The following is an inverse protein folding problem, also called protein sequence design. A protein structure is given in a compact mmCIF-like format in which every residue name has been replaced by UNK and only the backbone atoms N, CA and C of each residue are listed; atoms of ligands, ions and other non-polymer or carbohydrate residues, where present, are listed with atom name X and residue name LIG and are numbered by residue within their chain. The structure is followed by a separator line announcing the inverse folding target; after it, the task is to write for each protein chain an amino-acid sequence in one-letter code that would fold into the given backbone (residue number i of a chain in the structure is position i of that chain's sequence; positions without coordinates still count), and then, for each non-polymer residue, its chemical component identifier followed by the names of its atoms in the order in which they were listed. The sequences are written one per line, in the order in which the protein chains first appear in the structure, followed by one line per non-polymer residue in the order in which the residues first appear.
data_IF_461338697713
#
_entry.id   IF_461338697713
#
_cell.length_a   1.000
_cell.length_b   1.000
_cell.length_c   1.000
_cell.angle_alpha   90.00
_cell.angle_beta   90.00
_cell.angle_gamma   90.00
#
_symmetry.space_group_name_H-M   'P 1'
#
loop_
_entity.id
_entity.type
_entity.pdbx_description
1 polymer ?
#
# COMPACT_ATOMS: atom_id res chain seq x y z
N UNK A 1 41.77 24.49 23.27
CA UNK A 1 41.55 25.06 22.12
C UNK A 1 40.34 24.35 21.40
N UNK A 2 39.25 24.16 22.20
CA UNK A 2 37.90 23.40 22.10
C UNK A 2 37.09 23.52 20.81
N UNK A 3 37.31 22.77 19.91
CA UNK A 3 36.61 23.14 18.81
C UNK A 3 34.94 22.77 18.71
N UNK A 4 34.02 23.76 19.17
CA UNK A 4 32.88 23.67 18.48
C UNK A 4 32.59 22.93 17.70
N UNK A 5 31.81 22.02 17.72
CA UNK A 5 30.71 21.34 16.48
C UNK A 5 29.54 22.35 15.86
N UNK A 6 29.10 22.71 15.31
CA UNK A 6 27.61 23.35 15.51
C UNK A 6 26.39 22.58 15.91
N UNK A 7 25.74 22.61 16.62
CA UNK A 7 24.83 21.90 16.67
C UNK A 7 23.69 22.25 15.74
N UNK A 8 23.10 20.88 15.18
CA UNK A 8 21.87 20.91 14.55
C UNK A 8 20.49 21.11 15.18
N UNK A 9 20.62 22.09 14.73
CA UNK A 9 18.85 22.75 15.13
C UNK A 9 18.27 23.31 14.42
N UNK A 10 17.75 22.57 13.48
CA UNK A 10 16.42 22.88 12.61
C UNK A 10 15.99 21.41 12.38
N UNK A 11 15.18 21.29 13.11
CA UNK A 11 14.39 20.21 13.07
C UNK A 11 12.89 21.24 12.24
N UNK A 12 13.00 21.29 11.10
CA UNK A 12 12.24 21.90 9.96
C UNK A 12 10.83 21.01 10.15
N UNK A 13 9.90 21.22 10.17
CA UNK A 13 8.57 20.92 10.38
C UNK A 13 8.19 19.76 8.69
N UNK A 14 8.44 19.27 9.16
CA UNK A 14 8.57 17.82 7.78
C UNK A 14 7.35 18.25 7.36
N UNK A 15 7.11 18.80 6.33
CA UNK A 15 5.78 18.77 5.58
C UNK A 15 5.65 17.30 5.19
N UNK A 16 4.26 17.42 4.93
CA UNK A 16 3.55 15.98 4.67
C UNK A 16 3.61 16.12 2.97
N UNK A 17 3.85 14.65 2.96
CA UNK A 17 3.96 14.16 1.40
C UNK A 17 5.12 14.14 1.44
N UNK A 18 5.45 13.76 -0.17
CA UNK A 18 6.89 13.48 -0.70
C UNK A 18 6.77 15.63 -1.35
N UNK A 19 8.39 15.07 -2.04
CA UNK A 19 8.24 16.52 -3.37
C UNK A 19 7.14 16.52 -3.96
N UNK A 20 7.08 17.63 -4.34
CA UNK A 20 6.05 18.12 -5.06
C UNK A 20 5.98 17.07 -6.83
N UNK A 21 4.71 16.49 -7.27
CA UNK A 21 4.89 15.38 -8.35
C UNK A 21 5.57 16.08 -9.94
N UNK A 22 5.27 17.78 -9.83
CA UNK A 22 6.13 18.63 -10.81
C UNK A 22 7.51 17.93 -10.87
N UNK A 23 8.13 18.24 -10.00
CA UNK A 23 9.96 17.75 -9.67
C UNK A 23 9.83 16.17 -10.13
N UNK A 24 9.35 15.68 -9.58
CA UNK A 24 9.80 14.23 -9.73
C UNK A 24 9.29 13.54 -11.23
N UNK A 25 8.40 14.25 -12.25
CA UNK A 25 8.01 14.33 -13.10
C UNK A 25 9.60 15.17 -14.15
N UNK A 26 9.87 16.31 -13.66
CA UNK A 26 10.70 16.48 -14.65
C UNK A 26 12.43 15.73 -14.50
N UNK A 27 12.23 14.79 -13.02
CA UNK A 27 13.45 14.59 -12.48
C UNK A 27 13.80 12.97 -13.71
N UNK A 28 12.08 12.33 -13.84
CA UNK A 28 12.00 10.97 -14.07
C UNK A 28 11.50 11.02 -16.21
N UNK A 29 11.69 12.21 -16.30
CA UNK A 29 10.77 12.92 -17.81
C UNK A 29 12.02 11.72 -19.04
N UNK A 30 13.09 11.70 -18.94
CA UNK A 30 13.68 10.09 -19.94
C UNK A 30 13.44 8.72 -19.50
N UNK A 31 13.32 8.60 -18.27
CA UNK A 31 12.52 7.38 -18.10
C UNK A 31 11.44 7.20 -18.29
N UNK A 32 10.54 8.24 -18.06
CA UNK A 32 9.23 7.87 -18.79
C UNK A 32 8.95 8.28 -20.49
N UNK A 33 9.50 9.13 -20.92
CA UNK A 33 9.28 8.64 -22.47
C UNK A 33 10.15 7.09 -23.01
N UNK A 34 11.15 7.19 -22.61
CA UNK A 34 11.34 5.57 -23.09
C UNK A 34 10.34 4.68 -22.31
N UNK A 35 9.50 4.41 -21.31
CA UNK A 35 8.47 4.02 -20.79
C UNK A 35 7.23 4.06 -22.02
N UNK A 36 7.48 4.92 -22.17
CA UNK A 36 6.07 5.71 -23.33
C UNK A 36 6.17 4.51 -24.55
N UNK A 37 8.21 4.89 -25.06
CA UNK A 37 7.83 4.23 -26.36
C UNK A 37 8.25 2.55 -26.32
N UNK A 38 8.67 1.96 -25.30
CA UNK A 38 8.81 0.74 -25.03
C UNK A 38 7.06 0.06 -24.86
N UNK A 39 5.74 0.86 -24.27
CA UNK A 39 4.63 0.32 -24.27
C UNK A 39 4.49 0.13 -25.51
N UNK A 40 4.44 1.06 -26.64
CA UNK A 40 4.53 0.85 -28.25
C UNK A 40 5.28 -0.13 -28.66
N UNK A 41 6.38 -0.58 -28.69
CA UNK A 41 6.77 -0.96 -29.18
C UNK A 41 7.09 -2.62 -29.20
N UNK A 42 6.29 -2.47 -28.38
CA UNK A 42 6.74 -4.30 -27.03
C UNK A 42 6.04 -5.08 -28.23
N UNK A 43 5.27 -5.62 -29.28
CA UNK A 43 5.11 -6.11 -30.28
C UNK A 43 5.78 -6.32 -31.48
N UNK A 44 6.31 -5.26 -31.80
CA UNK A 44 7.66 -5.32 -32.53
C UNK A 44 8.87 -5.85 -32.36
N UNK A 45 9.07 -6.30 -30.90
CA UNK A 45 10.73 -6.41 -30.74
C UNK A 45 10.70 -7.78 -31.20
N UNK A 46 12.34 -8.53 -31.55
CA UNK A 46 12.64 -9.68 -32.13
C UNK A 46 12.78 -10.68 -30.85
N UNK A 47 12.47 -10.57 -29.24
CA UNK A 47 12.80 -11.39 -28.21
C UNK A 47 11.18 -10.56 -27.71
N UNK A 48 10.09 -11.12 -27.66
CA UNK A 48 8.66 -10.14 -27.17
C UNK A 48 9.42 -10.46 -25.58
N UNK A 49 8.24 -9.45 -24.69
CA UNK A 49 8.71 -9.49 -23.24
C UNK A 49 7.43 -10.76 -22.28
N UNK A 50 7.67 -11.13 -21.70
CA UNK A 50 7.14 -12.51 -21.29
C UNK A 50 6.04 -12.12 -20.91
N UNK A 51 5.10 -13.15 -21.04
CA UNK A 51 3.34 -13.21 -21.00
C UNK A 51 3.20 -12.47 -22.21
N UNK A 52 3.52 -12.26 -23.15
CA UNK A 52 2.93 -11.85 -24.69
C UNK A 52 2.94 -13.13 -25.22
N UNK A 53 2.63 -13.53 -26.06
CA UNK A 53 2.52 -14.72 -26.81
C UNK A 53 3.13 -14.26 -28.17
N UNK A 54 3.67 -16.10 -28.63
CA UNK A 54 4.32 -15.44 -29.91
C UNK A 54 3.81 -15.29 -30.95
N UNK A 55 2.25 -16.36 -30.85
CA UNK A 55 1.27 -15.71 -32.16
C UNK A 55 0.18 -15.17 -31.70
N UNK A 56 -0.05 -14.37 -31.93
CA UNK A 56 -0.81 -12.81 -32.13
C UNK A 56 -1.93 -13.32 -33.10
N UNK A 57 -2.91 -13.36 -33.01
CA UNK A 57 -3.35 -13.40 -34.61
C UNK A 57 -4.17 -12.04 -35.05
N UNK A 58 -4.35 -11.26 -34.21
CA UNK A 58 -4.79 -9.90 -34.30
C UNK A 58 -4.27 -8.74 -33.24
N UNK A 59 -3.79 -7.62 -33.61
CA UNK A 59 -3.33 -6.55 -32.50
C UNK A 59 -4.29 -5.70 -32.78
N UNK A 60 -4.86 -5.04 -31.77
CA UNK A 60 -6.32 -3.82 -31.87
C UNK A 60 -5.97 -2.70 -31.19
N UNK A 61 -6.75 -1.54 -32.16
CA UNK A 61 -6.19 -0.34 -31.44
C UNK A 61 -7.42 0.19 -30.39
N UNK A 62 -7.39 0.40 -29.03
CA UNK A 62 -8.32 1.09 -28.05
C UNK A 62 -8.09 2.11 -27.55
N UNK A 63 -8.72 3.02 -27.29
CA UNK A 63 -8.86 4.46 -26.61
C UNK A 63 -10.13 4.61 -25.75
N UNK A 64 -9.83 5.07 -24.45
CA UNK A 64 -10.28 5.27 -23.30
C UNK A 64 -10.31 6.44 -22.78
N UNK A 65 -11.49 7.26 -22.50
CA UNK A 65 -11.14 8.04 -21.62
C UNK A 65 -11.64 8.16 -20.51
N UNK A 66 -10.88 8.40 -19.34
CA UNK A 66 -10.71 7.61 -17.94
C UNK A 66 -10.40 9.09 -16.76
N UNK A 67 -12.21 9.52 -16.83
CA UNK A 67 -12.28 10.86 -15.67
C UNK A 67 -11.95 10.47 -14.13
N UNK A 68 -10.52 11.31 -13.56
CA UNK A 68 -10.25 10.87 -12.09
C UNK A 68 -10.33 12.32 -11.60
N UNK A 69 -10.82 11.91 -9.98
CA UNK A 69 -11.02 12.90 -8.85
C UNK A 69 -9.84 12.30 -7.80
N UNK A 70 -8.62 13.25 -7.94
CA UNK A 70 -7.39 12.83 -6.99
C UNK A 70 -7.84 13.61 -5.93
N UNK A 71 -7.17 13.57 -4.33
CA UNK A 71 -7.14 14.30 -3.43
C UNK A 71 -6.15 15.10 -3.29
N UNK A 72 -6.43 16.80 -2.96
CA UNK A 72 -5.88 17.29 -2.85
C UNK A 72 -4.76 17.34 -2.06
N UNK A 73 -2.96 16.94 -2.23
CA UNK A 73 -1.75 16.82 -1.06
C UNK A 73 -2.44 17.82 0.18
N UNK A 74 -2.90 18.87 0.05
CA UNK A 74 -3.56 19.76 1.16
C UNK A 74 -4.56 18.97 2.40
N UNK A 75 -5.55 18.81 1.48
CA UNK A 75 -6.37 17.69 1.87
C UNK A 75 -5.75 16.67 2.40
N UNK A 76 -5.43 15.85 2.17
CA UNK A 76 -4.68 14.81 2.46
C UNK A 76 -3.76 15.11 3.54
N UNK A 77 -2.85 16.15 3.76
CA UNK A 77 -2.33 17.19 4.66
C UNK A 77 -2.94 16.99 5.79
N UNK A 78 -4.00 17.65 6.05
CA UNK A 78 -5.58 18.18 6.95
C UNK A 78 -5.74 16.63 7.45
N UNK A 79 -5.97 15.62 6.91
CA UNK A 79 -6.38 14.40 6.89
C UNK A 79 -5.93 13.68 7.90
N UNK A 80 -4.50 13.50 7.67
CA UNK A 80 -3.29 12.79 8.19
C UNK A 80 -3.12 13.15 9.44
N UNK A 81 -3.49 14.77 9.85
CA UNK A 81 -3.49 15.36 11.11
C UNK A 81 -4.51 14.72 11.94
N UNK A 82 -5.89 14.58 11.14
CA UNK A 82 -6.79 14.49 11.71
C UNK A 82 -7.14 12.37 12.35
N UNK A 83 -6.69 11.71 12.02
CA UNK A 83 -6.88 10.14 11.78
C UNK A 83 -5.63 9.75 12.88
N UNK A 84 -4.77 10.32 12.45
CA UNK A 84 -3.82 9.92 13.48
C UNK A 84 -3.65 10.26 15.20
N UNK A 85 -3.75 9.74 16.02
CA UNK A 85 -3.68 9.75 17.23
C UNK A 85 -2.55 9.15 18.10
N UNK A 86 -2.44 9.59 19.31
CA UNK A 86 -1.20 8.66 19.87
C UNK A 86 -1.89 7.68 20.60
N UNK A 87 -1.21 6.45 20.36
CA UNK A 87 -1.66 5.27 21.41
C UNK A 87 -2.77 4.44 20.49
N UNK A 88 -2.97 5.08 19.19
CA UNK A 88 -4.16 4.63 18.60
C UNK A 88 -3.50 3.56 17.86
N UNK A 89 -3.55 2.13 17.65
CA UNK A 89 -3.33 1.73 16.47
C UNK A 89 -3.86 0.28 16.37
N UNK A 90 -4.66 0.34 16.85
CA UNK A 90 -6.15 -0.84 16.93
C UNK A 90 -7.50 -0.18 16.18
N UNK A 91 -8.47 -0.86 16.15
CA UNK A 91 -9.53 -0.44 15.07
C UNK A 91 -10.37 0.96 16.03
N UNK A 92 -10.85 2.11 15.51
CA UNK A 92 -11.54 3.25 15.63
C UNK A 92 -12.94 3.05 16.35
N UNK A 93 -13.52 3.37 17.22
CA UNK A 93 -14.43 3.35 17.79
C UNK A 93 -15.48 4.06 16.76
N UNK A 94 -16.58 3.47 16.55
CA UNK A 94 -17.61 3.98 15.70
C UNK A 94 -17.78 5.10 15.94
N UNK A 95 -18.22 6.56 17.59
CA UNK A 95 -17.83 7.49 17.91
C UNK A 95 -16.46 8.04 17.48
N UNK A 96 -15.77 7.44 17.29
CA UNK A 96 -14.44 8.01 16.51
C UNK A 96 -13.87 8.20 14.98
N UNK A 97 -14.68 7.20 14.62
CA UNK A 97 -15.40 7.28 13.00
C UNK A 97 -16.50 8.83 12.26
N UNK A 98 -17.41 8.68 13.54
CA UNK A 98 -18.14 9.89 13.18
C UNK A 98 -17.42 10.96 13.01
N UNK A 99 -16.75 11.41 14.52
CA UNK A 99 -15.82 12.15 15.03
C UNK A 99 -14.96 13.00 13.57
N UNK A 100 -14.45 11.93 13.20
CA UNK A 100 -13.04 12.20 11.93
C UNK A 100 -14.29 12.32 10.79
N UNK A 101 -15.50 12.11 10.14
CA UNK A 101 -16.25 12.16 9.21
C UNK A 101 -16.95 13.43 9.55
N UNK A 102 -17.09 14.12 10.93
CA UNK A 102 -17.81 15.16 11.13
C UNK A 102 -16.70 16.65 10.33
N UNK A 103 -15.57 16.17 10.76
CA UNK A 103 -14.56 16.92 11.04
C UNK A 103 -13.57 16.95 9.44
N UNK A 104 -13.84 16.23 8.75
CA UNK A 104 -13.90 16.36 6.62
C UNK A 104 -15.02 16.91 6.48
N UNK A 105 -16.05 16.80 6.60
CA UNK A 105 -17.25 17.51 5.93
C UNK A 105 -16.87 18.57 4.96
N UNK A 106 -17.18 18.77 3.85
CA UNK A 106 -17.16 19.45 3.01
C UNK A 106 -15.72 19.54 2.68
N UNK A 107 -15.20 18.54 2.97
CA UNK A 107 -13.77 18.34 2.13
C UNK A 107 -13.64 17.48 1.20
N UNK A 108 -12.96 17.74 -0.14
CA UNK A 108 -12.71 16.26 -1.18
C UNK A 108 -12.18 15.41 -0.73
N UNK A 109 -12.85 14.59 0.05
CA UNK A 109 -11.88 13.40 0.53
C UNK A 109 -12.97 12.29 1.51
N UNK A 110 -13.38 11.01 1.09
CA UNK A 110 -14.20 10.63 1.66
C UNK A 110 -13.84 9.65 3.55
N UNK A 111 -14.77 9.23 3.77
CA UNK A 111 -13.82 8.35 5.22
C UNK A 111 -13.59 7.27 4.95
N UNK A 112 -13.63 6.41 4.06
CA UNK A 112 -12.63 4.99 3.83
C UNK A 112 -11.76 5.75 3.40
N UNK A 113 -11.21 6.74 2.20
CA UNK A 113 -10.10 7.33 2.12
C UNK A 113 -9.27 7.75 3.18
N UNK A 114 -10.04 8.25 3.87
CA UNK A 114 -9.17 8.88 5.24
C UNK A 114 -9.11 7.40 6.18
N UNK A 115 -10.31 6.71 6.53
CA UNK A 115 -9.05 5.20 7.19
C UNK A 115 -7.99 4.62 6.08
N UNK A 116 -8.06 4.49 4.92
CA UNK A 116 -6.90 3.63 4.27
C UNK A 116 -5.82 4.57 4.41
N UNK A 117 -5.96 5.98 4.64
CA UNK A 117 -4.58 7.01 5.27
C UNK A 117 -4.01 6.37 6.06
N UNK A 118 -5.09 6.69 7.01
CA UNK A 118 -4.85 6.20 8.82
C UNK A 118 -4.09 4.95 8.75
N UNK A 119 -4.74 3.63 8.07
CA UNK A 119 -3.43 2.78 7.56
C UNK A 119 -2.21 2.70 7.25
N UNK A 120 -1.95 3.20 6.06
CA UNK A 120 -0.55 4.00 5.49
C UNK A 120 0.19 4.53 6.53
N UNK A 121 -0.69 5.65 7.05
CA UNK A 121 0.57 6.25 8.05
C UNK A 121 0.96 5.53 9.53
N UNK A 122 0.10 4.50 9.97
CA UNK A 122 0.61 3.15 11.26
C UNK A 122 1.17 2.89 10.42
N UNK A 123 1.15 2.07 9.39
CA UNK A 123 2.07 1.23 8.79
C UNK A 123 3.40 1.86 8.62
N UNK A 124 3.41 3.20 7.85
CA UNK A 124 4.59 3.92 8.01
C UNK A 124 5.57 4.15 9.45
N UNK A 125 4.57 4.76 10.23
CA UNK A 125 5.24 5.31 11.45
C UNK A 125 5.89 3.97 12.52
N UNK A 126 4.77 2.70 12.03
CA UNK A 126 5.48 1.29 12.92
C UNK A 126 7.00 1.05 12.32
N UNK A 127 7.13 1.17 10.74
CA UNK A 127 8.52 0.67 9.92
C UNK A 127 9.54 1.58 10.81
N UNK A 128 9.47 2.68 10.29
CA UNK A 128 10.23 3.67 10.90
C UNK A 128 10.90 3.83 12.16
N UNK A 129 9.50 3.62 13.02
CA UNK A 129 9.55 4.08 14.52
C UNK A 129 10.35 2.85 15.15
N UNK A 130 10.68 1.75 14.57
CA UNK A 130 10.82 0.23 15.24
C UNK A 130 12.38 0.49 15.71
N UNK A 131 13.53 1.02 15.17
CA UNK A 131 14.35 1.28 16.31
C UNK A 131 14.40 1.89 17.32
N UNK A 132 13.82 2.87 16.83
CA UNK A 132 13.41 4.15 18.20
C UNK A 132 12.37 3.10 19.42
N UNK A 133 11.55 2.82 18.71
CA UNK A 133 10.98 1.50 20.23
C UNK A 133 12.15 0.62 20.30
N UNK A 134 12.91 -0.36 19.69
CA UNK A 134 14.49 -1.06 20.18
C UNK A 134 15.07 -0.31 21.60
N UNK A 135 15.51 1.27 20.93
CA UNK A 135 16.78 2.01 21.91
C UNK A 135 15.70 1.67 23.11
N UNK A 136 14.13 1.29 23.71
CA UNK A 136 13.30 1.86 24.91
C UNK A 136 13.30 0.64 25.51
N UNK A 137 13.37 -0.36 24.85
CA UNK A 137 12.97 -1.81 25.01
C UNK A 137 13.30 -2.21 26.88
N UNK A 138 14.46 -1.98 26.78
CA UNK A 138 14.40 -1.96 28.63
C UNK A 138 13.57 -1.70 30.00
N UNK A 139 13.26 0.17 29.40
CA UNK A 139 12.31 0.44 30.33
C UNK A 139 11.03 0.47 29.91
N UNK A 140 10.45 -0.27 28.48
CA UNK A 140 9.17 -1.12 28.65
C UNK A 140 9.00 -1.94 29.28
N UNK A 141 10.52 -2.95 29.48
CA UNK A 141 10.62 -3.94 30.18
C UNK A 141 10.77 -3.91 31.76
N UNK A 142 10.68 -2.71 32.28
CA UNK A 142 10.77 -2.52 33.61
C UNK A 142 9.25 -2.49 33.98
N UNK A 143 9.11 -1.37 33.25
CA UNK A 143 7.44 -0.48 33.39
C UNK A 143 6.65 -2.20 33.69
N UNK A 144 6.66 -2.68 32.51
CA UNK A 144 5.85 -4.25 32.39
C UNK A 144 6.19 -4.87 33.78
N UNK A 145 7.10 -5.07 34.19
CA UNK A 145 7.49 -5.75 35.59
C UNK A 145 6.75 -4.62 36.79
N UNK A 146 6.58 -3.26 37.05
CA UNK A 146 6.07 -2.68 37.98
C UNK A 146 4.50 -3.10 37.52
N UNK A 147 3.97 -3.90 36.21
CA UNK A 147 2.96 -3.86 36.48
C UNK A 147 1.96 -3.42 35.25
N UNK A 148 2.70 -2.51 34.88
CA UNK A 148 1.48 -2.22 33.64
C UNK A 148 1.23 -2.78 32.62
N UNK A 149 0.49 -2.53 32.08
CA UNK A 149 0.01 -4.15 30.73
C UNK A 149 0.87 -3.19 29.82
N UNK A 150 0.50 -4.01 28.51
CA UNK A 150 1.01 -4.07 26.93
C UNK A 150 0.25 -2.86 26.27
N UNK A 151 -1.12 -2.56 26.49
CA UNK A 151 -1.60 -1.69 26.15
C UNK A 151 -1.54 -0.32 26.84
N UNK A 152 -1.66 -0.21 27.82
CA UNK A 152 -1.00 1.00 28.88
C UNK A 152 0.48 1.63 27.95
N UNK A 153 1.30 0.59 27.79
CA UNK A 153 2.97 0.65 27.39
C UNK A 153 2.28 0.71 25.94
N UNK A 154 2.14 0.32 25.19
CA UNK A 154 1.55 0.90 23.53
C UNK A 154 1.09 2.28 23.90
N UNK A 155 0.34 2.96 24.51
CA UNK A 155 0.02 4.30 24.47
C UNK A 155 0.94 5.06 25.36
N UNK A 156 1.74 4.83 26.37
CA UNK A 156 2.80 5.19 26.52
C UNK A 156 4.22 6.00 25.92
N UNK A 157 4.40 4.98 25.36
CA UNK A 157 5.80 4.68 24.51
C UNK A 157 5.45 5.24 22.65
N UNK A 158 3.56 4.96 22.41
CA UNK A 158 3.26 5.53 21.14
C UNK A 158 4.16 4.62 20.16
N UNK A 159 3.71 3.02 20.26
CA UNK A 159 4.09 1.81 19.28
C UNK A 159 3.09 0.72 19.43
N UNK A 160 3.12 -0.09 18.34
CA UNK A 160 1.62 -0.73 18.24
C UNK A 160 2.06 -2.08 19.09
N UNK A 161 0.97 -2.64 20.01
CA UNK A 161 0.71 -3.33 21.27
C UNK A 161 1.72 -4.48 20.95
N UNK A 162 1.56 -5.57 19.65
CA UNK A 162 2.14 -6.53 19.53
C UNK A 162 3.76 -6.08 19.22
N UNK A 163 4.11 -5.24 18.93
CA UNK A 163 5.77 -4.89 18.53
C UNK A 163 5.90 -4.67 19.71
N UNK A 164 5.49 -4.26 21.42
CA UNK A 164 5.36 -3.59 22.44
C UNK A 164 6.10 -5.13 23.34
N UNK A 165 4.65 -6.49 22.76
CA UNK A 165 4.50 -7.10 23.44
C UNK A 165 5.65 -8.70 23.08
N UNK A 166 6.26 -7.98 21.78
CA UNK A 166 7.28 -9.08 21.18
C UNK A 166 8.92 -8.32 22.29
N UNK A 167 9.11 -6.67 22.06
CA UNK A 167 9.93 -6.54 22.32
C UNK A 167 10.40 -7.06 24.61
N UNK A 168 9.14 -7.12 24.87
CA UNK A 168 9.03 -7.29 26.32
C UNK A 168 9.02 -8.74 26.30
N UNK A 169 9.15 -10.12 25.61
CA UNK A 169 9.46 -11.09 25.59
C UNK A 169 10.83 -11.00 25.00
N UNK A 170 11.54 -10.52 23.85
CA UNK A 170 13.11 -10.63 24.05
C UNK A 170 13.95 -10.10 25.34
N UNK A 171 13.33 -9.21 26.12
CA UNK A 171 13.99 -8.48 27.03
C UNK A 171 13.60 -9.72 28.52
N UNK A 172 12.72 -10.62 28.06
CA UNK A 172 12.30 -11.68 29.15
C UNK A 172 13.92 -12.89 28.57
N UNK A 173 14.64 -12.41 27.81
CA UNK A 173 15.22 -13.59 27.19
C UNK A 173 14.97 -14.29 26.53
N UNK A 174 13.91 -14.45 25.57
CA UNK A 174 13.12 -15.20 24.41
C UNK A 174 13.59 -15.35 23.35
N UNK A 175 14.16 -16.06 22.69
CA UNK A 175 14.46 -16.59 20.97
C UNK A 175 13.41 -16.02 19.99
N UNK A 176 14.04 -15.16 19.27
CA UNK A 176 12.62 -14.76 17.97
C UNK A 176 11.85 -16.31 17.43
N UNK A 177 12.62 -17.51 17.16
CA UNK A 177 11.93 -18.42 16.88
C UNK A 177 10.83 -18.77 18.46
N UNK A 178 11.15 -19.15 19.21
CA UNK A 178 9.98 -19.39 20.09
C UNK A 178 9.18 -18.41 20.63
N UNK A 179 9.46 -16.97 20.49
CA UNK A 179 8.24 -16.26 20.48
C UNK A 179 7.39 -16.15 18.91
N UNK A 180 8.03 -16.43 17.93
CA UNK A 180 6.80 -16.75 16.55
C UNK A 180 5.90 -18.22 16.82
N UNK A 181 6.12 -19.15 17.90
CA UNK A 181 6.15 -20.38 17.78
C UNK A 181 4.50 -20.31 18.66
N UNK A 182 5.44 -19.55 20.11
CA UNK A 182 4.27 -19.30 21.15
C UNK A 182 3.12 -18.12 20.76
N UNK A 183 3.13 -16.92 19.40
CA UNK A 183 2.51 -16.41 19.27
C UNK A 183 1.72 -17.25 18.02
N UNK A 184 1.98 -18.21 17.61
CA UNK A 184 0.87 -19.39 16.44
C UNK A 184 0.26 -20.25 18.03
N UNK A 185 0.63 -20.53 18.66
CA UNK A 185 0.49 -21.66 19.70
C UNK A 185 0.54 -20.82 21.20
N UNK A 186 -0.92 -19.82 21.86
CA UNK A 186 -1.01 -18.70 22.61
C UNK A 186 -0.93 -19.64 23.76
N UNK A 187 -1.05 -21.36 23.91
CA UNK A 187 -1.15 -21.83 24.73
C UNK A 187 0.18 -22.02 25.91
N UNK A 188 1.14 -21.86 25.32
CA UNK A 188 2.68 -21.90 25.60
C UNK A 188 2.80 -20.42 26.23
N UNK A 189 1.85 -19.40 26.96
CA UNK A 189 2.53 -18.47 27.16
C UNK A 189 2.12 -18.58 28.77
N UNK A 190 2.30 -18.13 29.81
CA UNK A 190 1.77 -18.26 31.09
C UNK A 190 1.10 -17.46 31.27
N UNK A 191 -0.35 -17.19 32.22
CA UNK A 191 -1.39 -16.95 32.30
C UNK A 191 -1.49 -14.99 32.25
N UNK A 192 -0.41 -14.69 31.85
CA UNK A 192 -0.25 -12.92 32.40
C UNK A 192 0.05 -12.84 31.24
N UNK A 193 1.15 -13.59 30.15
CA UNK A 193 1.19 -13.21 29.15
C UNK A 193 0.39 -13.50 27.78
N UNK A 194 -0.29 -14.76 28.40
CA UNK A 194 -1.43 -15.14 27.43
C UNK A 194 -2.61 -13.84 27.43
N UNK A 195 -2.61 -12.94 28.11
CA UNK A 195 -4.03 -12.23 28.93
C UNK A 195 -3.28 -10.99 27.81
N UNK A 196 -2.25 -10.73 27.89
CA UNK A 196 -1.01 -9.43 27.67
C UNK A 196 -1.21 -9.36 25.90
N UNK A 197 -1.05 -11.13 25.66
CA UNK A 197 -1.11 -11.04 23.67
C UNK A 197 -2.58 -11.15 23.58
N UNK A 198 -3.81 -11.63 23.62
CA UNK A 198 -4.94 -11.61 23.67
C UNK A 198 -5.33 -9.99 23.23
N UNK A 199 -5.05 -8.96 24.43
CA UNK A 199 -5.43 -7.67 24.38
C UNK A 199 -4.40 -7.18 23.55
N UNK A 200 -3.58 -7.69 23.57
CA UNK A 200 -2.65 -6.55 22.32
C UNK A 200 -3.04 -6.63 21.26
N UNK A 201 -3.56 -7.95 20.70
CA UNK A 201 -3.71 -9.07 19.21
C UNK A 201 -4.70 -7.69 18.75
N UNK A 202 -5.87 -8.33 19.64
CA UNK A 202 -6.98 -7.61 19.51
C UNK A 202 -7.18 -5.42 19.28
N UNK A 203 -6.39 -5.50 19.80
CA UNK A 203 -5.83 -3.66 19.88
C UNK A 203 -4.96 -3.35 18.54
N UNK A 204 -4.30 -3.96 18.27
CA UNK A 204 -3.03 -3.82 16.70
C UNK A 204 -3.61 -4.26 15.65
N UNK A 205 -3.99 -3.23 14.84
CA UNK A 205 -4.69 -3.45 13.32
C UNK A 205 -3.54 -3.69 12.54
N UNK A 206 -2.52 -3.02 13.09
CA UNK A 206 -1.26 -2.57 12.34
C UNK A 206 -0.46 -4.39 12.11
N UNK A 207 -0.07 -4.90 13.13
CA UNK A 207 0.19 -6.35 12.98
C UNK A 207 -0.56 -7.31 12.76
N UNK A 208 -1.86 -7.39 13.12
CA UNK A 208 -2.85 -7.99 12.72
C UNK A 208 -4.04 -7.75 11.74
N UNK A 209 -3.63 -7.44 10.50
CA UNK A 209 -4.96 -7.27 9.62
C UNK A 209 -5.31 -8.58 9.41
N UNK A 210 -6.96 -8.87 9.39
CA UNK A 210 -7.77 -9.03 9.01
C UNK A 210 -7.26 -9.88 7.22
N UNK A 211 -7.21 -10.58 6.65
CA UNK A 211 -6.92 -10.58 4.80
C UNK A 211 -7.40 -10.95 4.16
N UNK A 212 -8.77 -11.75 4.93
CA UNK A 212 -9.65 -12.97 4.35
C UNK A 212 -10.69 -12.12 3.61
N UNK A 213 -11.50 -11.12 3.95
CA UNK A 213 -12.31 -10.21 3.35
C UNK A 213 -11.80 -9.05 2.39
N UNK A 214 -10.65 -8.93 3.13
CA UNK A 214 -10.09 -7.67 2.13
C UNK A 214 -9.46 -8.45 0.95
N UNK A 215 -9.21 -9.82 0.71
CA UNK A 215 -8.35 -10.45 -0.35
C UNK A 215 -9.95 -10.60 -1.05
N UNK A 216 -10.87 -11.05 -0.78
CA UNK A 216 -12.04 -11.15 -1.54
C UNK A 216 -11.97 -10.11 -2.37
N UNK A 217 -12.73 -8.77 -2.06
CA UNK A 217 -12.75 -7.41 -2.32
C UNK A 217 -11.49 -6.77 -2.99
N UNK A 218 -10.07 -7.72 -3.14
CA UNK A 218 -9.17 -7.25 -3.96
C UNK A 218 -9.62 -7.78 -5.14
N UNK A 219 -9.74 -9.43 -5.17
CA UNK A 219 -10.00 -10.17 -6.02
C UNK A 219 -11.03 -9.62 -7.11
N UNK A 220 -12.25 -10.11 -6.38
CA UNK A 220 -12.94 -9.37 -7.52
C UNK A 220 -13.57 -7.58 -7.89
N UNK A 221 -12.17 -6.90 -7.27
CA UNK A 221 -12.13 -5.67 -7.56
C UNK A 221 -11.34 -5.58 -9.16
N UNK A 222 -10.18 -6.74 -9.44
CA UNK A 222 -9.44 -7.21 -10.42
C UNK A 222 -10.15 -7.42 -11.40
N UNK A 223 -11.27 -8.04 -11.10
CA UNK A 223 -12.34 -9.03 -12.19
C UNK A 223 -12.96 -8.06 -12.61
N UNK A 224 -13.57 -6.89 -11.65
CA UNK A 224 -14.33 -5.79 -12.42
C UNK A 224 -13.41 -5.35 -13.85
N UNK A 225 -12.04 -4.79 -13.09
CA UNK A 225 -11.30 -4.37 -14.37
C UNK A 225 -10.80 -4.69 -15.46
N UNK A 226 -10.77 -6.13 -15.07
CA UNK A 226 -10.47 -7.07 -16.38
C UNK A 226 -11.85 -7.29 -17.03
N UNK A 227 -12.78 -7.48 -16.69
CA UNK A 227 -14.63 -7.21 -17.13
C UNK A 227 -14.72 -6.28 -18.07
N UNK A 228 -14.29 -4.95 -17.69
CA UNK A 228 -14.65 -4.03 -18.12
C UNK A 228 -14.04 -3.94 -19.52
N UNK A 229 -12.69 -3.85 -19.74
CA UNK A 229 -11.53 -3.83 -20.86
C UNK A 229 -12.21 -5.30 -21.86
N UNK A 230 -12.50 -6.37 -21.17
CA UNK A 230 -12.64 -7.32 -21.91
C UNK A 230 -14.21 -7.18 -22.77
N UNK A 231 -15.24 -6.61 -22.12
CA UNK A 231 -16.20 -6.43 -22.80
C UNK A 231 -16.46 -5.23 -23.85
N UNK A 232 -15.04 -4.59 -23.83
CA UNK A 232 -15.03 -3.77 -24.92
C UNK A 232 -14.43 -3.92 -26.02
N UNK A 233 -13.81 -5.39 -26.10
CA UNK A 233 -13.13 -5.60 -26.98
C UNK A 233 -11.61 -5.81 -26.94
N UNK A 234 -11.26 -5.82 -25.86
CA UNK A 234 -9.51 -5.49 -25.68
C UNK A 234 -9.47 -7.12 -25.09
N UNK A 235 -7.95 -7.44 -26.11
CA UNK A 235 -7.90 -9.04 -26.04
C UNK A 235 -7.02 -8.35 -24.22
N UNK A 236 -7.02 -9.71 -23.83
CA UNK A 236 -5.68 -9.24 -22.00
C UNK A 236 -5.56 -10.60 -21.68
N UNK A 237 -4.36 -10.65 -20.89
CA UNK A 237 -4.35 -11.69 -19.89
C UNK A 237 -4.94 -11.10 -18.47
N UNK A 238 -5.15 -11.96 -17.96
CA UNK A 238 -5.63 -12.40 -16.65
C UNK A 238 -4.48 -12.46 -15.49
N UNK A 239 -3.77 -12.02 -14.10
CA UNK A 239 -2.64 -12.57 -13.49
C UNK A 239 -2.83 -14.53 -13.27
N UNK A 240 -4.27 -14.75 -12.92
CA UNK A 240 -4.42 -16.22 -12.65
C UNK A 240 -3.70 -16.78 -13.58
N UNK A 241 -3.98 -16.43 -15.21
CA UNK A 241 -3.53 -17.43 -16.16
C UNK A 241 -1.72 -17.30 -16.45
N UNK A 242 -1.29 -16.03 -15.99
CA UNK A 242 0.21 -15.82 -16.38
C UNK A 242 0.70 -16.54 -15.30
N UNK A 243 0.34 -16.75 -14.32
CA UNK A 243 0.78 -17.51 -12.85
C UNK A 243 0.92 -18.91 -13.30
N UNK A 244 -0.27 -19.75 -14.01
CA UNK A 244 -0.55 -21.04 -14.19
C UNK A 244 0.89 -21.35 -15.10
N UNK A 245 0.86 -20.36 -16.42
CA UNK A 245 1.44 -21.01 -17.59
C UNK A 245 3.11 -20.91 -16.89
N UNK A 246 3.61 -19.54 -16.12
CA UNK A 246 5.17 -19.17 -15.44
C UNK A 246 5.13 -20.50 -14.72
N UNK A 247 4.44 -20.68 -14.16
CA UNK A 247 4.37 -22.21 -12.54
C UNK A 247 5.15 -23.43 -13.53
N UNK A 248 4.15 -23.82 -14.49
CA UNK A 248 4.35 -24.84 -15.51
C UNK A 248 5.51 -24.55 -16.31
N UNK A 249 6.57 -23.09 -16.86
CA UNK A 249 7.52 -23.69 -17.52
C UNK A 249 9.08 -22.94 -16.78
N UNK A 250 8.56 -22.41 -15.82
CA UNK A 250 9.98 -21.79 -14.98
C UNK A 250 9.69 -21.86 -13.19
N UNK A 251 9.11 -22.78 -12.67
CA UNK A 251 8.37 -23.26 -11.62
C UNK A 251 8.31 -22.09 -10.53
N UNK A 252 7.95 -20.75 -11.10
CA UNK A 252 7.17 -19.71 -10.19
C UNK A 252 6.78 -18.55 -11.21
N UNK A 253 5.84 -17.77 -10.64
CA UNK A 253 5.80 -16.65 -11.34
C UNK A 253 6.82 -15.39 -11.39
N UNK A 254 6.77 -15.03 -12.41
CA UNK A 254 7.98 -13.65 -12.57
C UNK A 254 7.40 -12.37 -13.26
N UNK A 255 6.89 -11.52 -12.36
CA UNK A 255 6.25 -10.42 -12.76
C UNK A 255 4.64 -10.56 -13.28
N UNK A 256 3.85 -10.33 -12.58
CA UNK A 256 2.23 -11.02 -12.71
C UNK A 256 2.07 -9.47 -12.38
N UNK A 257 1.48 -8.73 -13.43
CA UNK A 257 0.80 -7.61 -12.80
C UNK A 257 -0.97 -8.33 -13.33
N UNK A 258 -1.95 -7.65 -12.56
CA UNK A 258 -3.36 -8.31 -12.68
C UNK A 258 -4.02 -8.33 -13.80
N UNK A 259 -3.82 -6.75 -14.88
CA UNK A 259 -3.63 -7.24 -16.20
C UNK A 259 -2.44 -7.06 -17.42
N UNK A 260 -2.59 -7.74 -18.49
CA UNK A 260 -1.85 -7.78 -19.07
C UNK A 260 -2.17 -7.37 -20.64
N UNK A 261 -2.57 -6.27 -21.50
CA UNK A 261 -2.76 -6.03 -22.77
C UNK A 261 -2.07 -6.56 -23.69
N UNK A 262 -2.64 -7.44 -24.33
CA UNK A 262 -2.60 -8.06 -25.47
C UNK A 262 -2.56 -7.04 -27.27
N UNK A 263 -3.45 -5.98 -26.72
CA UNK A 263 -3.82 -4.74 -27.92
C UNK A 263 -2.94 -3.34 -27.26
N UNK A 264 -2.79 -2.99 -28.28
CA UNK A 264 -2.46 -1.21 -27.69
C UNK A 264 -3.80 -1.05 -27.21
N UNK A 265 -3.45 -0.43 -26.08
CA UNK A 265 -4.05 0.57 -25.31
C UNK A 265 -3.87 1.84 -24.94
N UNK A 266 -4.91 2.76 -25.19
CA UNK A 266 -4.66 4.18 -24.68
C UNK A 266 -5.08 4.63 -23.43
N UNK A 267 -5.11 5.02 -22.39
CA UNK A 267 -6.13 5.88 -21.39
C UNK A 267 -5.53 7.36 -21.44
N UNK A 268 -6.76 8.32 -21.54
CA UNK A 268 -6.09 9.84 -21.67
C UNK A 268 -5.20 10.18 -22.87
N UNK A 269 -5.20 9.26 -23.75
CA UNK A 269 -3.88 9.99 -25.03
C UNK A 269 -2.91 9.20 -24.65
N UNK A 270 -2.37 8.49 -23.11
CA UNK A 270 -1.41 7.67 -23.06
C UNK A 270 -1.48 6.02 -22.77
N UNK A 271 -0.14 5.68 -24.15
CA UNK A 271 -0.42 4.26 -24.11
C UNK A 271 -0.09 3.39 -22.91
N UNK A 272 -0.70 2.48 -22.04
CA UNK A 272 -0.83 1.49 -21.28
C UNK A 272 -0.60 0.20 -21.29
N UNK A 273 0.90 -0.52 -21.26
CA UNK A 273 0.46 -2.21 -21.45
C UNK A 273 0.29 -3.09 -20.49
N UNK A 274 -0.14 -2.32 -19.40
CA UNK A 274 -0.21 -3.65 -17.89
C UNK A 274 -1.21 -2.85 -17.25
N UNK A 275 -2.01 -3.20 -16.15
CA UNK A 275 -2.54 -2.94 -15.10
C UNK A 275 -2.38 -3.40 -13.98
N UNK A 276 -2.41 -2.30 -12.40
CA UNK A 276 -2.48 -3.43 -11.43
C UNK A 276 -3.35 -2.69 -10.45
N UNK A 277 -4.24 -3.29 -9.63
CA UNK A 277 -5.42 -2.74 -9.21
C UNK A 277 -4.78 -2.71 -7.91
N UNK A 278 -5.19 -1.75 -6.81
CA UNK A 278 -5.27 -1.36 -5.43
C UNK A 278 -6.41 -1.16 -4.90
N UNK A 279 -6.58 -2.00 -3.98
CA UNK A 279 -8.15 -1.85 -3.11
C UNK A 279 -7.68 -1.07 -1.51
N UNK A 280 -7.30 0.38 -2.03
CA UNK A 280 -6.48 0.82 -1.13
C UNK A 280 -6.52 2.24 -1.42
N UNK A 281 -6.49 3.58 -0.58
CA UNK A 281 -6.44 4.70 -0.98
C UNK A 281 -5.12 4.76 -1.51
N UNK A 282 -4.19 5.70 -2.67
CA UNK A 282 -3.24 5.77 -2.97
C UNK A 282 -2.38 7.34 -2.36
N UNK A 283 -2.12 6.87 -1.26
CA UNK A 283 -1.81 8.02 -0.47
C UNK A 283 -0.34 8.61 -0.88
N UNK A 284 0.00 9.75 -0.36
CA UNK A 284 1.29 10.25 -0.46
C UNK A 284 2.40 9.88 0.97
N UNK A 285 2.21 8.85 1.28
CA UNK A 285 2.90 8.27 2.27
C UNK A 285 4.59 7.52 1.86
N UNK A 286 5.58 8.11 2.36
CA UNK A 286 7.02 7.57 1.72
C UNK A 286 7.04 5.86 1.53
N UNK A 287 6.69 5.30 2.64
CA UNK A 287 6.78 4.22 3.13
C UNK A 287 5.91 3.15 1.70
N UNK A 288 4.94 3.80 1.31
CA UNK A 288 4.10 2.97 0.35
C UNK A 288 4.15 3.51 -0.97
N UNK A 289 5.09 4.55 -1.13
CA UNK A 289 5.33 4.78 -2.52
C UNK A 289 6.77 4.23 -2.58
N UNK A 290 7.36 4.05 -1.85
CA UNK A 290 8.71 3.14 -2.00
C UNK A 290 8.20 1.88 -2.41
N UNK A 291 7.47 1.13 -1.57
CA UNK A 291 6.93 -0.47 -2.06
C UNK A 291 5.90 -0.19 -3.17
N UNK A 292 5.27 0.89 -3.71
CA UNK A 292 4.41 0.81 -5.24
C UNK A 292 5.75 0.49 -6.38
N UNK A 293 6.44 1.93 -6.15
CA UNK A 293 7.61 2.34 -6.97
C UNK A 293 8.34 0.67 -6.69
N UNK A 294 8.76 0.38 -6.17
CA UNK A 294 10.21 -0.96 -6.12
C UNK A 294 9.01 -2.02 -7.20
N UNK A 295 7.96 -1.92 -6.78
CA UNK A 295 6.71 -3.08 -7.86
C UNK A 295 6.46 -2.58 -9.10
N UNK A 296 6.20 -1.44 -8.96
CA UNK A 296 5.86 -1.21 -10.79
C UNK A 296 7.03 -1.08 -11.59
N UNK A 297 8.16 -0.76 -11.27
CA UNK A 297 9.59 -0.33 -11.59
C UNK A 297 9.62 -1.73 -12.70
N UNK A 298 9.61 -2.88 -11.88
CA UNK A 298 9.51 -4.16 -12.59
C UNK A 298 8.96 -4.15 -13.91
N UNK A 299 7.74 -3.92 -13.85
CA UNK A 299 6.50 -4.27 -14.44
C UNK A 299 6.85 -3.25 -15.85
N UNK A 300 7.33 -1.84 -15.51
CA UNK A 300 7.50 -0.90 -16.22
C UNK A 300 8.91 -1.14 -17.14
N UNK A 301 9.69 -1.86 -16.80
CA UNK A 301 11.28 -2.47 -17.25
C UNK A 301 10.93 -3.53 -17.66
N UNK A 302 9.87 -4.14 -17.91
CA UNK A 302 9.47 -5.18 -18.43
C UNK A 302 8.56 -5.03 -20.08
N UNK A 303 7.49 -4.23 -19.94
CA UNK A 303 6.68 -4.12 -20.43
C UNK A 303 6.22 -2.35 -20.97
N UNK A 304 6.80 -2.18 -20.52
CA UNK A 304 7.03 -0.20 -20.51
C UNK A 304 5.79 0.61 -19.85
N UNK A 305 5.35 1.87 -19.82
CA UNK A 305 4.46 2.09 -19.82
C UNK A 305 3.19 1.42 -19.31
N UNK A 306 2.88 1.59 -18.21
CA UNK A 306 1.41 1.07 -17.93
C UNK A 306 0.52 1.76 -16.64
N UNK A 307 -0.47 1.11 -15.62
CA UNK A 307 -1.54 2.27 -14.83
C UNK A 307 -1.46 1.53 -13.39
N UNK A 308 -1.68 2.04 -12.86
CA UNK A 308 -2.39 1.72 -11.27
C UNK A 308 -4.08 2.20 -11.10
N UNK A 309 -5.05 1.31 -11.06
CA UNK A 309 -6.20 1.31 -10.65
C UNK A 309 -6.28 1.60 -9.12
N UNK A 310 -6.67 2.57 -8.27
CA UNK A 310 -7.02 3.05 -6.80
C UNK A 310 -8.14 3.10 -6.56
N UNK A 311 -9.11 1.71 -6.07
CA UNK A 311 -10.27 1.86 -5.31
C UNK A 311 -10.56 2.82 -4.72
N UNK A 312 -10.31 3.38 -3.95
CA UNK A 312 -10.43 4.34 -2.53
C UNK A 312 -10.13 6.00 -3.37
N UNK A 313 -9.40 5.85 -5.66
CA UNK A 313 -8.35 6.75 -5.41
C UNK A 313 -7.66 7.16 -4.61
N UNK A 314 -6.75 8.55 -5.13
CA UNK A 314 -5.12 8.59 -4.75
C UNK A 314 -5.11 10.17 -4.66
N UNK A 315 -3.97 10.25 -3.77
CA UNK A 315 -3.09 11.40 -4.24
C UNK A 315 -2.83 12.55 -5.22
N UNK A 316 -2.84 13.39 -5.49
CA UNK A 316 -2.88 14.46 -6.41
C UNK A 316 -0.97 14.17 -6.69
N UNK A 317 -0.75 14.13 -5.90
CA UNK A 317 0.76 14.04 -5.39
C UNK A 317 1.70 13.14 -5.12
N UNK A 318 0.59 11.98 -5.69
CA UNK A 318 1.53 11.01 -5.77
C UNK A 318 1.56 10.37 -6.99
N UNK A 319 3.07 9.78 -7.05
CA UNK A 319 3.97 9.89 -8.45
C UNK A 319 4.98 8.36 -8.28
N UNK A 320 4.61 7.94 -9.66
CA UNK A 320 5.33 6.65 -9.97
C UNK A 320 5.61 6.96 -11.34
N UNK A 321 6.97 6.61 -11.43
CA UNK A 321 7.51 6.87 -12.57
C UNK A 321 7.16 5.79 -14.25
N UNK A 322 6.70 6.06 -15.14
CA UNK A 322 6.17 5.15 -16.54
C UNK A 322 4.78 4.26 -15.85
N UNK A 323 3.68 5.39 -15.04
CA UNK A 323 2.59 4.59 -14.25
C UNK A 323 1.49 5.59 -13.83
N UNK A 324 0.44 5.66 -14.87
CA UNK A 324 -0.69 6.64 -14.83
C UNK A 324 -1.22 6.00 -13.47
N UNK A 325 -1.63 6.89 -12.96
CA UNK A 325 -2.76 6.65 -11.43
C UNK A 325 -3.99 6.61 -11.85
N UNK A 326 -4.49 6.14 -11.75
CA UNK A 326 -6.55 6.01 -12.04
C UNK A 326 -6.78 5.49 -10.78
N UNK A 327 -7.88 6.49 -10.61
CA UNK A 327 -9.53 5.72 -9.71
C UNK A 327 -10.20 4.85 -10.45
N UNK A 328 -11.08 4.74 -9.91
CA UNK A 328 -12.36 3.69 -9.97
C UNK A 328 -13.20 4.56 -11.08
N UNK A 329 -13.31 5.82 -11.73
CA UNK A 329 -13.79 6.35 -12.97
C UNK A 329 -14.96 5.63 -13.60
N UNK A 330 -14.78 5.24 -14.52
CA UNK A 330 -16.19 4.48 -15.61
C UNK A 330 -16.10 3.34 -15.30
N UNK A 331 -15.81 2.83 -13.83
CA UNK A 331 -15.88 1.06 -13.74
C UNK A 331 -17.49 1.03 -12.33
N UNK A 332 -18.35 0.39 -12.56
CA UNK A 332 -19.73 -0.09 -11.76
C UNK A 332 -19.14 -0.97 -10.53
N UNK A 333 -19.36 -0.66 -9.62
CA UNK A 333 -18.74 -1.18 -8.55
C UNK A 333 -19.30 -1.90 -7.56
N UNK A 334 -21.15 -1.61 -7.98
CA UNK A 334 -22.31 -2.69 -7.34
C UNK A 334 -21.72 -3.66 -6.72
N UNK A 335 -21.72 -4.58 -7.16
CA UNK A 335 -20.83 -5.91 -7.28
C UNK A 335 -20.39 -6.13 -5.92
N UNK A 336 -19.39 -5.36 -5.76
CA UNK A 336 -18.68 -5.11 -4.61
C UNK A 336 -19.37 -4.64 -2.91
N UNK A 337 -20.90 -4.88 -3.26
CA UNK A 337 -21.80 -4.24 -2.08
C UNK A 337 -22.78 -5.67 -2.02
N UNK A 338 -22.48 -5.89 -2.82
CA UNK A 338 -23.31 -7.57 -2.51
C UNK A 338 -22.71 -8.51 -1.56
N UNK A 339 -23.02 -8.09 -0.23
CA UNK A 339 -22.75 -9.65 0.51
C UNK A 339 -22.69 -10.67 0.32
N UNK A 340 -21.95 -11.81 0.22
CA UNK A 340 -23.17 -13.22 0.22
C UNK A 340 -23.05 -14.35 1.79
#
# INVERSE_FOLDING_TARGET
MSKNKPSRKFAQNKKYGGPPKKELQKRDAEFIEASIVKANDRFELEELPIGIPKNLDHISHHSFAWKNSPVSIEVEAQVASLVMKKGEFGWLSESRVNEIGQSISGMNISIDQSLSLRNALLQQKTVYGHYKMQSRSKAMYKLYKEGLTVIQLSKRFDFPPMNIFREILKEKGWSKNKIKESLRNPSQFSQRERNEFTEAEAADRVSNVDQSETQIRADKFEDIISDWFESRGVNLRRQEEMVAEQMAEHGRPVNTPDVLFLDHVKINDQPIAWIDAKHFYGADVNFQRKKMKKQTLRYVETWGQGAIIFRHGFSENLHLPGVILLDQGPLNLDSLHQNG
#
